data_IF_844212713810
#
_entry.id   IF_844212713810
#
_cell.length_a   1.000
_cell.length_b   1.000
_cell.length_c   1.000
_cell.angle_alpha   90.00
_cell.angle_beta   90.00
_cell.angle_gamma   90.00
#
_symmetry.space_group_name_H-M   'P 1'
#
loop_
_entity.id
_entity.type
_entity.pdbx_description
1 polymer ?
#
# COMPACT_ATOMS: atom_id res chain seq x y z
N UNK A 1 -12.07 11.95 4.32
CA UNK A 1 -11.17 11.80 3.04
C UNK A 1 -11.62 10.63 2.42
N UNK A 2 -11.43 11.13 1.31
CA UNK A 2 -11.62 10.03 0.17
C UNK A 2 -9.72 9.32 0.02
N UNK A 3 -9.68 8.47 0.36
CA UNK A 3 -8.85 7.37 0.24
C UNK A 3 -8.95 6.62 -1.01
N UNK A 4 -8.24 6.50 -2.08
CA UNK A 4 -8.21 5.68 -3.15
C UNK A 4 -7.15 5.21 -3.15
N UNK A 5 -6.70 4.43 -2.09
CA UNK A 5 -5.72 3.34 -1.45
C UNK A 5 -6.56 2.12 -1.52
N UNK A 6 -5.54 1.37 -1.74
CA UNK A 6 -5.99 -0.39 -1.59
C UNK A 6 -5.15 -1.08 -1.11
N UNK A 7 -5.81 -2.23 -0.15
CA UNK A 7 -4.81 -2.59 1.05
C UNK A 7 -5.01 -3.98 0.93
N UNK A 8 -3.48 -4.75 1.01
CA UNK A 8 -3.70 -6.28 0.92
C UNK A 8 -2.87 -6.71 1.99
N UNK A 9 -3.09 -8.11 1.70
CA UNK A 9 -2.02 -8.65 3.25
C UNK A 9 -0.80 -9.26 2.47
N UNK A 10 0.08 -9.33 3.39
CA UNK A 10 1.28 -9.76 2.98
C UNK A 10 1.20 -11.19 2.71
N UNK A 11 0.04 -12.23 3.64
CA UNK A 11 0.20 -13.34 3.65
C UNK A 11 -0.86 -14.12 2.44
N UNK A 12 -1.56 -12.87 1.71
CA UNK A 12 -2.03 -13.57 0.87
C UNK A 12 -1.87 -14.06 -0.24
N UNK A 13 -2.15 -15.16 -1.03
CA UNK A 13 -2.10 -15.64 -2.31
C UNK A 13 -2.10 -14.96 -3.82
N UNK A 14 -1.73 -14.70 -4.22
CA UNK A 14 -1.89 -13.83 -5.87
C UNK A 14 -3.55 -13.82 -5.96
N UNK A 15 -3.94 -14.77 -6.26
CA UNK A 15 -5.42 -15.31 -6.69
C UNK A 15 -6.26 -13.96 -5.42
N UNK A 16 -6.28 -14.52 -3.87
CA UNK A 16 -6.40 -13.73 -3.50
C UNK A 16 -6.55 -12.46 -2.94
N UNK A 17 -5.24 -12.23 -3.62
CA UNK A 17 -5.08 -10.92 -3.38
C UNK A 17 -5.58 -9.97 -4.40
N UNK A 18 -5.77 -10.91 -5.92
CA UNK A 18 -6.85 -10.10 -6.86
C UNK A 18 -8.10 -10.08 -6.45
N UNK A 19 -8.61 -10.96 -5.79
CA UNK A 19 -10.06 -10.87 -5.87
C UNK A 19 -10.24 -9.49 -4.70
N UNK A 20 -9.31 -9.41 -3.53
CA UNK A 20 -9.62 -8.59 -2.78
C UNK A 20 -9.59 -7.00 -3.26
N UNK A 21 -8.47 -6.71 -4.18
CA UNK A 21 -8.45 -5.89 -5.28
C UNK A 21 -9.51 -5.19 -6.16
N UNK A 22 -10.08 -6.40 -6.44
CA UNK A 22 -11.01 -6.24 -7.81
C UNK A 22 -12.18 -5.75 -6.30
N UNK A 23 -12.30 -6.22 -5.56
CA UNK A 23 -13.88 -5.69 -4.63
C UNK A 23 -13.35 -4.82 -4.00
N UNK A 24 -12.19 -3.98 -3.54
CA UNK A 24 -12.03 -2.59 -2.99
C UNK A 24 -11.54 -1.86 -3.83
N UNK A 25 -12.11 -2.29 -5.48
CA UNK A 25 -11.60 -1.40 -7.19
C UNK A 25 -12.73 -0.48 -7.19
N UNK A 26 -13.90 -1.38 -6.80
CA UNK A 26 -15.10 -1.24 -7.56
C UNK A 26 -15.65 -0.35 -7.21
N UNK A 27 -15.55 0.69 -6.38
CA UNK A 27 -15.98 1.84 -5.50
C UNK A 27 -15.12 2.87 -5.54
N UNK A 28 -13.91 2.98 -6.72
CA UNK A 28 -12.60 3.92 -6.31
C UNK A 28 -12.82 4.27 -8.20
N UNK A 29 -12.29 5.50 -8.60
CA UNK A 29 -12.53 5.99 -9.51
C UNK A 29 -10.97 6.20 -10.50
N UNK A 30 -10.10 5.96 -9.00
CA UNK A 30 -8.93 5.71 -9.55
C UNK A 30 -7.56 5.12 -8.36
N UNK A 31 -6.50 4.38 -9.16
CA UNK A 31 -5.94 3.39 -7.80
C UNK A 31 -4.47 4.24 -8.01
N UNK A 32 -3.86 4.57 -7.51
CA UNK A 32 -2.61 5.24 -7.29
C UNK A 32 -1.65 4.17 -6.92
N UNK A 33 -1.93 3.45 -5.54
CA UNK A 33 -1.11 2.42 -4.90
C UNK A 33 -1.91 0.99 -4.18
N UNK A 34 -1.23 0.12 -4.29
CA UNK A 34 -1.82 -0.65 -3.42
C UNK A 34 -0.63 -0.69 -2.29
N UNK A 35 -0.74 -1.06 -1.40
CA UNK A 35 -0.19 -1.13 -0.11
C UNK A 35 -0.36 -2.29 0.10
N UNK A 36 0.65 -2.86 1.09
CA UNK A 36 0.40 -4.14 1.51
C UNK A 36 0.99 -3.84 2.91
N UNK A 37 -0.20 -4.99 3.99
CA UNK A 37 -0.30 -4.81 5.55
C UNK A 37 0.20 -6.38 5.87
N UNK A 38 0.77 -6.33 7.38
CA UNK A 38 0.66 -7.70 8.12
C UNK A 38 -0.57 -7.69 8.86
N UNK A 39 -0.66 -9.25 9.78
CA UNK A 39 -2.18 -9.05 10.53
C UNK A 39 -2.50 -8.11 11.35
N UNK A 40 -1.60 -7.59 12.14
CA UNK A 40 -1.64 -6.35 12.74
C UNK A 40 -1.51 -4.76 11.68
N UNK A 41 -1.96 -4.98 10.19
CA UNK A 41 -2.22 -3.49 9.98
C UNK A 41 -1.29 -2.62 9.77
N UNK A 42 0.19 -3.56 10.02
CA UNK A 42 1.57 -2.30 9.84
C UNK A 42 1.48 -2.78 8.41
N UNK A 43 1.91 -0.89 7.76
CA UNK A 43 2.36 -1.19 6.85
C UNK A 43 3.92 -1.99 6.40
N UNK A 44 3.49 -3.10 5.21
CA UNK A 44 4.95 -3.41 5.20
C UNK A 44 5.50 -3.49 4.14
N UNK A 45 4.67 -2.96 2.61
CA UNK A 45 5.61 -2.95 1.10
C UNK A 45 4.09 -2.47 0.68
N UNK A 46 4.80 -2.42 -0.76
CA UNK A 46 3.73 -1.93 -1.79
C UNK A 46 3.47 -2.89 -3.16
N UNK A 47 2.57 -3.01 -3.66
CA UNK A 47 2.34 -3.98 -4.43
C UNK A 47 2.22 -3.67 -5.89
N UNK A 48 3.15 -2.90 -6.55
CA UNK A 48 3.17 -2.93 -8.04
C UNK A 48 2.50 -3.72 -8.61
N UNK A 49 1.42 -2.76 -10.08
CA UNK A 49 -0.04 -3.70 -9.97
C UNK A 49 0.89 -5.04 -11.30
N UNK A 50 2.36 -4.76 -11.77
CA UNK A 50 3.06 -6.03 -12.75
C UNK A 50 3.26 -7.30 -12.30
N UNK A 51 2.99 -7.38 -10.67
CA UNK A 51 3.01 -8.11 -10.13
C UNK A 51 2.02 -9.41 -10.29
N UNK A 52 0.73 -8.74 -10.49
CA UNK A 52 0.11 -9.66 -11.24
C UNK A 52 0.09 -10.14 -12.41
N UNK A 53 1.06 -9.85 -13.25
CA UNK A 53 1.29 -10.82 -14.47
C UNK A 53 2.87 -11.35 -14.71
N UNK A 54 3.42 -10.89 -13.57
CA UNK A 54 5.00 -11.65 -13.55
C UNK A 54 5.07 -12.39 -12.49
N UNK A 55 3.93 -12.92 -11.59
CA UNK A 55 4.12 -14.05 -10.42
C UNK A 55 2.70 -14.22 -10.06
N UNK A 56 1.56 -14.63 -11.09
CA UNK A 56 0.12 -14.76 -11.47
C UNK A 56 0.41 -16.24 -9.84
N UNK A 57 1.02 -17.07 -10.15
CA UNK A 57 0.70 -18.48 -8.72
C UNK A 57 1.85 -18.05 -7.66
N UNK A 58 2.23 -16.96 -7.43
CA UNK A 58 3.03 -16.98 -5.81
C UNK A 58 1.92 -17.24 -4.69
N UNK A 59 2.63 -17.70 -3.60
CA UNK A 59 1.57 -18.28 -2.86
C UNK A 59 1.24 -16.92 -1.89
N UNK A 60 2.57 -16.25 -1.72
CA UNK A 60 2.44 -15.35 -0.80
C UNK A 60 2.96 -13.71 -0.93
N UNK A 61 2.10 -12.93 -1.20
CA UNK A 61 2.72 -11.64 -1.98
C UNK A 61 3.97 -10.83 -1.16
N UNK A 62 4.34 -11.37 0.05
CA UNK A 62 5.19 -11.00 0.66
C UNK A 62 6.44 -11.58 0.31
N UNK A 63 6.37 -12.46 -0.65
CA UNK A 63 7.71 -12.92 -1.13
C UNK A 63 8.15 -12.13 -2.49
N UNK A 64 7.03 -11.21 -3.06
CA UNK A 64 7.21 -10.31 -4.69
C UNK A 64 6.91 -9.25 -4.11
N UNK A 65 6.60 -8.56 -3.08
CA UNK A 65 6.00 -7.47 -2.62
C UNK A 65 7.39 -6.03 -2.54
N UNK A 66 7.29 -4.88 -3.32
CA UNK A 66 8.21 -4.14 -3.07
C UNK A 66 8.34 -3.99 -1.49
N UNK A 67 9.49 -3.41 -0.55
CA UNK A 67 9.18 -3.45 0.40
C UNK A 67 10.11 -2.28 1.11
N UNK A 68 10.38 -1.65 2.33
CA UNK A 68 10.48 -0.28 2.81
C UNK A 68 9.97 1.09 2.10
N UNK A 69 8.28 0.84 2.45
CA UNK A 69 7.77 1.82 1.45
C UNK A 69 7.77 3.74 2.10
N UNK A 70 7.63 4.52 1.55
CA UNK A 70 8.09 5.53 1.79
C UNK A 70 6.83 5.76 2.84
N UNK A 71 6.64 6.74 3.85
CA UNK A 71 5.46 6.67 4.74
C UNK A 71 5.39 7.96 5.63
N UNK A 72 4.47 8.40 5.95
CA UNK A 72 4.34 9.86 6.96
C UNK A 72 3.91 9.17 8.08
N UNK A 73 4.09 9.44 9.53
CA UNK A 73 3.58 9.53 10.86
C UNK A 73 2.72 10.37 10.71
N UNK A 74 1.83 10.18 11.03
CA UNK A 74 0.29 11.20 11.86
C UNK A 74 0.38 12.09 12.11
N UNK A 75 1.49 12.14 13.36
CA UNK A 75 1.83 13.54 13.99
C UNK A 75 3.54 14.01 13.51
N UNK A 76 3.67 13.77 11.97
CA UNK A 76 4.50 14.89 11.36
C UNK A 76 4.33 16.38 10.82
N UNK A 77 4.95 17.14 11.27
CA UNK A 77 5.00 18.26 10.34
C UNK A 77 4.21 18.63 8.97
N UNK A 78 3.64 19.63 8.67
CA UNK A 78 3.29 19.15 7.43
C UNK A 78 4.21 19.85 6.28
N UNK A 79 5.47 20.94 6.90
CA UNK A 79 6.52 20.65 6.17
C UNK A 79 7.53 19.83 5.94
N UNK A 80 7.84 18.96 6.59
CA UNK A 80 8.15 17.36 6.60
C UNK A 80 7.58 16.68 5.63
N UNK A 81 6.19 16.41 5.54
CA UNK A 81 5.33 15.82 4.55
C UNK A 81 5.35 16.40 3.27
N UNK A 82 5.40 17.88 2.96
CA UNK A 82 5.49 18.78 1.61
C UNK A 82 7.04 18.04 0.86
N UNK A 83 8.07 17.86 1.84
CA UNK A 83 9.04 17.85 1.22
C UNK A 83 9.46 16.46 0.77
N UNK A 84 8.58 15.54 1.99
CA UNK A 84 8.59 13.93 1.38
C UNK A 84 8.08 13.50 -0.22
N UNK A 85 6.84 14.37 -0.39
CA UNK A 85 6.48 14.77 -1.58
C UNK A 85 7.62 15.02 -2.84
N UNK A 86 7.64 15.89 -2.44
CA UNK A 86 8.66 16.92 -3.41
C UNK A 86 9.98 15.78 -4.03
N UNK A 87 10.41 15.15 -3.01
CA UNK A 87 11.91 14.16 -2.73
C UNK A 87 11.78 13.12 -3.28
N UNK A 88 10.38 12.55 -3.73
CA UNK A 88 10.15 11.22 -3.83
C UNK A 88 9.54 11.16 -5.33
N UNK A 89 8.72 12.39 -5.51
CA UNK A 89 7.66 12.57 -6.60
C UNK A 89 6.64 11.62 -6.49
N UNK A 90 6.40 12.17 -5.17
CA UNK A 90 5.06 10.84 -4.97
C UNK A 90 3.65 11.60 -5.49
N UNK A 91 2.25 10.81 -5.66
CA UNK A 91 1.29 11.78 -6.02
C UNK A 91 0.95 11.19 -4.61
N UNK A 92 0.74 10.45 -4.14
CA UNK A 92 0.14 9.96 -2.98
C UNK A 92 1.09 9.09 -2.04
N UNK A 93 0.63 9.25 -0.43
CA UNK A 93 1.59 8.73 0.12
C UNK A 93 1.01 8.55 1.56
N UNK A 94 1.19 6.94 2.39
CA UNK A 94 0.19 6.24 3.40
C UNK A 94 0.58 7.18 4.36
N UNK A 95 -0.24 7.05 5.35
CA UNK A 95 -0.36 7.50 6.51
C UNK A 95 -0.11 6.23 7.71
N UNK A 96 0.68 6.60 8.66
CA UNK A 96 0.77 5.31 9.38
C UNK A 96 1.11 5.94 11.29
N UNK A 97 0.19 5.34 12.12
CA UNK A 97 0.30 5.53 13.33
C UNK A 97 1.87 5.53 13.99
N UNK A 98 2.15 5.41 15.40
CA UNK A 98 3.36 5.44 15.65
C UNK A 98 3.87 4.39 16.06
N UNK A 99 3.21 2.76 16.04
CA UNK A 99 3.47 1.77 15.72
C UNK A 99 3.34 1.23 14.43
N UNK A 100 3.70 2.22 13.27
CA UNK A 100 3.29 1.50 11.53
C UNK A 100 1.86 1.20 11.26
N UNK A 101 1.20 1.19 12.09
CA UNK A 101 -0.25 0.84 11.09
C UNK A 101 -0.61 1.40 10.41
N UNK A 102 -1.48 1.37 9.02
CA UNK A 102 -1.68 1.88 8.14
C UNK A 102 -3.06 2.99 8.37
N UNK A 103 -3.00 3.63 8.36
CA UNK A 103 -4.39 5.08 8.93
C UNK A 103 -5.12 5.56 7.72
N UNK A 104 -4.27 5.56 6.58
CA UNK A 104 -5.03 6.23 5.19
C UNK A 104 -3.42 6.94 3.95
#
# INVERSE_FOLDING_TARGET
MGTEMIVVNENWSMPECIKQMRLQAEEMDEIYYVYVVDNDYKLRGTFPLKLMLTHPSVSKIKHVMETDPVSVKADEPIDVVALDFEKYNLVAMPVVDSIGRLLG
#
